data_IF_372971429301
#
_entry.id   IF_372971429301
#
_cell.length_a   1.000
_cell.length_b   1.000
_cell.length_c   1.000
_cell.angle_alpha   90.00
_cell.angle_beta   90.00
_cell.angle_gamma   90.00
#
_symmetry.space_group_name_H-M   'P 1'
#
loop_
_entity.id
_entity.type
_entity.pdbx_description
1 polymer ?
#
# COMPACT_ATOMS: atom_id res chain seq x y z
N UNK A 1 -23.64 -4.80 8.94
CA UNK A 1 -22.98 -3.35 8.79
C UNK A 1 -23.78 -2.39 8.11
N UNK A 2 -24.14 -1.49 8.85
CA UNK A 2 -25.03 -0.38 7.89
C UNK A 2 -23.89 0.38 6.68
N UNK A 3 -24.83 0.80 5.41
CA UNK A 3 -24.26 1.54 4.57
C UNK A 3 -23.55 2.86 4.95
N UNK A 4 -23.58 3.74 5.79
CA UNK A 4 -22.98 4.52 6.63
C UNK A 4 -21.98 3.80 7.35
N UNK A 5 -21.58 3.05 7.61
CA UNK A 5 -20.25 2.64 8.01
C UNK A 5 -19.30 2.16 7.07
N UNK A 6 -19.98 1.54 5.88
CA UNK A 6 -19.01 1.84 4.72
C UNK A 6 -18.41 2.76 4.26
N UNK A 7 -19.60 3.88 4.09
CA UNK A 7 -18.87 4.82 3.55
C UNK A 7 -17.93 5.51 4.43
N UNK A 8 -18.04 5.34 5.84
CA UNK A 8 -16.67 6.02 6.75
C UNK A 8 -15.59 5.06 6.62
N UNK A 9 -15.87 4.07 6.50
CA UNK A 9 -14.28 2.97 6.07
C UNK A 9 -13.67 3.58 5.07
N UNK A 10 -14.55 3.65 3.77
CA UNK A 10 -14.36 4.19 2.84
C UNK A 10 -13.64 5.76 2.86
N UNK A 11 -13.78 6.38 3.56
CA UNK A 11 -13.22 7.93 3.89
C UNK A 11 -11.55 7.23 4.97
N UNK A 12 -11.81 6.61 5.67
CA UNK A 12 -10.60 6.64 6.39
C UNK A 12 -9.68 5.96 5.63
N UNK A 13 -10.04 4.94 4.94
CA UNK A 13 -8.79 4.40 3.68
C UNK A 13 -8.71 5.14 2.89
N UNK A 14 -9.56 6.05 2.23
CA UNK A 14 -8.77 7.04 1.58
C UNK A 14 -8.06 8.64 2.46
N UNK A 15 -7.92 8.32 3.55
CA UNK A 15 -7.50 9.13 4.34
C UNK A 15 -5.26 8.17 4.45
N UNK A 16 -6.09 6.94 5.08
CA UNK A 16 -4.66 6.80 4.85
C UNK A 16 -3.48 6.54 3.57
N UNK A 17 -4.87 6.43 2.73
CA UNK A 17 -3.90 6.21 1.38
C UNK A 17 -3.26 7.63 0.66
N UNK A 18 -3.95 8.64 1.36
CA UNK A 18 -3.61 9.98 1.08
C UNK A 18 -2.07 9.79 1.76
N UNK A 19 -1.83 10.11 3.25
CA UNK A 19 -0.84 10.05 3.98
C UNK A 19 0.17 9.42 3.56
N UNK A 20 0.03 7.49 3.31
CA UNK A 20 0.87 7.16 2.66
C UNK A 20 1.70 7.35 1.59
N UNK A 21 0.81 8.07 0.50
CA UNK A 21 1.12 8.94 -0.85
C UNK A 21 1.97 10.28 -0.37
N UNK A 22 1.66 11.31 0.68
CA UNK A 22 2.27 12.19 1.08
C UNK A 22 4.16 11.43 1.59
N UNK A 23 4.06 10.57 2.84
CA UNK A 23 5.08 10.26 3.26
C UNK A 23 6.00 9.45 1.82
N UNK A 24 5.42 8.88 0.81
CA UNK A 24 6.52 8.59 -0.57
C UNK A 24 7.08 9.84 -1.15
N UNK A 25 5.56 11.04 -1.04
CA UNK A 25 6.56 11.98 -1.95
C UNK A 25 6.99 13.39 -1.24
N UNK A 26 7.75 12.80 0.01
CA UNK A 26 8.21 13.44 1.19
C UNK A 26 9.96 13.94 0.22
N UNK A 27 9.79 15.19 0.08
CA UNK A 27 11.52 15.24 -0.18
C UNK A 27 12.71 14.77 0.04
N UNK A 28 13.25 14.50 -0.66
CA UNK A 28 14.37 14.18 -0.04
C UNK A 28 15.52 14.43 1.50
N UNK A 29 15.04 16.16 0.96
CA UNK A 29 15.65 17.29 1.82
C UNK A 29 14.54 17.37 3.03
N UNK A 30 13.36 16.82 3.21
CA UNK A 30 12.45 17.28 4.58
C UNK A 30 12.51 16.44 5.37
N UNK A 31 13.30 15.38 5.35
CA UNK A 31 13.73 14.28 6.70
C UNK A 31 14.00 15.05 8.08
N UNK A 32 13.44 15.06 8.88
CA UNK A 32 13.35 16.23 9.84
C UNK A 32 14.74 15.90 10.79
N UNK A 33 14.83 14.76 10.68
CA UNK A 33 16.80 14.37 11.01
C UNK A 33 17.55 14.44 10.31
N UNK A 34 17.56 14.58 8.64
CA UNK A 34 18.76 14.44 8.09
C UNK A 34 19.09 13.19 7.64
N UNK A 35 18.45 11.84 7.83
CA UNK A 35 18.48 10.95 7.55
C UNK A 35 18.09 10.49 6.44
N UNK A 36 18.59 10.03 5.18
CA UNK A 36 18.15 9.90 3.84
C UNK A 36 17.35 8.35 4.28
N UNK A 37 15.95 8.12 3.43
CA UNK A 37 15.60 7.26 3.30
C UNK A 37 16.45 5.86 3.30
N UNK A 38 16.95 5.31 4.08
CA UNK A 38 17.96 3.64 3.52
C UNK A 38 17.30 3.69 2.31
N UNK A 39 17.95 2.83 1.16
CA UNK A 39 17.36 2.46 -0.03
C UNK A 39 17.88 1.62 -0.05
N UNK A 40 17.00 0.33 0.75
CA UNK A 40 16.76 -0.89 0.82
C UNK A 40 15.58 -2.23 1.21
N UNK A 41 15.76 -3.18 1.03
CA UNK A 41 15.02 -4.05 1.28
C UNK A 41 13.83 -3.30 2.59
N UNK A 42 13.99 -3.16 3.20
CA UNK A 42 13.56 -3.09 4.69
C UNK A 42 12.78 -1.52 4.51
N UNK A 43 13.01 -0.50 4.31
CA UNK A 43 11.81 0.29 3.86
C UNK A 43 11.06 0.14 3.40
N UNK A 44 11.63 -0.53 2.27
CA UNK A 44 10.39 -1.11 0.69
C UNK A 44 8.88 -2.15 1.40
N UNK A 45 10.01 -2.78 2.05
CA UNK A 45 9.24 -4.13 3.11
C UNK A 45 7.91 -3.78 3.67
N UNK A 46 8.11 -2.49 4.02
CA UNK A 46 7.37 -1.45 5.30
C UNK A 46 6.12 -0.92 4.29
N UNK A 47 7.17 -0.31 3.46
CA UNK A 47 5.47 0.41 1.89
C UNK A 47 4.91 -0.63 1.32
N UNK A 48 5.76 -1.26 0.90
CA UNK A 48 4.92 -2.86 0.86
C UNK A 48 3.17 -3.24 1.52
N UNK A 49 4.02 -3.52 2.54
CA UNK A 49 3.21 -3.95 3.48
C UNK A 49 1.70 -3.48 3.64
N UNK A 50 2.27 -2.38 3.99
CA UNK A 50 0.92 -0.86 3.82
C UNK A 50 0.28 -0.95 2.76
N UNK A 51 0.78 -0.93 1.13
CA UNK A 51 -0.17 -0.62 0.27
C UNK A 51 -0.93 -1.97 0.14
N UNK A 52 -0.70 -3.14 0.66
CA UNK A 52 -1.18 -5.03 0.69
C UNK A 52 -2.01 -4.47 1.75
N UNK A 53 -2.06 -4.12 3.03
CA UNK A 53 -3.49 -3.65 4.16
C UNK A 53 -4.50 -2.59 2.71
N UNK A 54 -3.64 -1.45 2.76
CA UNK A 54 -4.93 -0.71 1.90
C UNK A 54 -5.85 -1.06 0.27
N UNK A 55 -4.83 -1.99 -0.08
CA UNK A 55 -5.77 -2.83 -0.92
C UNK A 55 -6.69 -4.04 -0.59
N UNK A 56 -6.27 -4.46 0.34
CA UNK A 56 -7.70 -5.54 0.95
C UNK A 56 -8.43 -4.72 1.71
N UNK A 57 -8.70 -4.04 2.42
CA UNK A 57 -9.12 -2.61 2.60
C UNK A 57 -9.96 -2.86 1.46
N UNK A 58 -9.81 -2.02 0.60
CA UNK A 58 -10.39 -1.30 -0.46
C UNK A 58 -11.37 -2.71 -1.55
N UNK A 59 -11.02 -3.92 -1.35
CA UNK A 59 -10.99 -5.04 -1.90
C UNK A 59 -12.47 -5.55 -1.07
N UNK A 60 -12.89 -5.39 0.36
CA UNK A 60 -13.67 -5.57 1.15
C UNK A 60 -15.07 -4.02 1.20
N UNK A 61 -13.94 -3.18 1.27
CA UNK A 61 -15.47 -1.98 0.89
C UNK A 61 -15.82 -1.96 -0.73
N UNK A 62 -15.33 -2.60 -1.83
CA UNK A 62 -15.85 -2.41 -2.69
C UNK A 62 -17.17 -3.25 -2.99
N UNK A 63 -16.90 -5.06 -2.56
CA UNK A 63 -17.85 -5.78 -2.10
C UNK A 63 -18.99 -5.33 -1.36
N UNK A 64 -19.00 -4.52 -0.51
CA UNK A 64 -19.67 -4.03 0.42
C UNK A 64 -20.69 -2.66 -0.17
N UNK A 65 -19.82 -2.07 -0.97
CA UNK A 65 -20.72 -1.15 -1.72
C UNK A 65 -21.59 -1.22 -2.68
N UNK A 66 -22.60 -0.61 -2.03
CA UNK A 66 -24.35 -0.64 -2.96
C UNK A 66 -24.12 0.14 -4.13
N UNK A 67 -23.90 1.15 -3.99
CA UNK A 67 -23.76 2.66 -4.71
C UNK A 67 -23.04 2.25 -6.14
N UNK A 68 -23.66 2.47 -7.17
CA UNK A 68 -22.74 1.49 -8.28
C UNK A 68 -21.51 3.03 -8.45
N UNK A 69 -21.73 4.01 -8.83
CA UNK A 69 -20.91 5.49 -8.90
C UNK A 69 -19.55 5.14 -7.71
N UNK A 70 -20.42 5.12 -6.73
CA UNK A 70 -19.17 5.02 -5.87
C UNK A 70 -18.29 3.57 -5.82
N UNK A 71 -19.38 2.48 -6.37
CA UNK A 71 -18.49 1.43 -6.80
C UNK A 71 -17.32 1.10 -8.11
N UNK A 72 -17.57 2.07 -9.03
CA UNK A 72 -16.69 2.09 -10.10
C UNK A 72 -15.34 3.22 -9.53
N UNK A 73 -15.90 3.70 -8.71
CA UNK A 73 -14.47 4.73 -7.90
C UNK A 73 -13.58 4.10 -7.54
N UNK A 74 -14.22 3.58 -6.56
CA UNK A 74 -13.07 2.40 -5.60
C UNK A 74 -12.50 1.49 -6.35
N UNK A 75 -12.86 0.55 -7.59
CA UNK A 75 -12.59 0.04 -8.05
C UNK A 75 -11.11 0.37 -8.99
N UNK A 76 -11.43 1.90 -9.19
CA UNK A 76 -9.92 2.36 -9.95
C UNK A 76 -9.22 2.62 -9.14
N UNK A 77 -9.20 3.04 -7.87
CA UNK A 77 -8.48 3.55 -7.03
C UNK A 77 -7.40 2.13 -7.18
N UNK A 78 -8.54 0.86 -6.32
CA UNK A 78 -7.86 -0.27 -6.25
C UNK A 78 -7.05 -0.71 -7.25
N UNK A 79 -7.29 -0.54 -8.24
CA UNK A 79 -6.35 -0.48 -9.68
C UNK A 79 -5.03 -0.18 -9.93
N UNK A 80 -5.17 0.90 -9.42
CA UNK A 80 -3.82 1.78 -9.16
C UNK A 80 -2.98 1.68 -7.61
N UNK A 81 -3.64 1.28 -7.00
CA UNK A 81 -2.63 0.24 -6.04
C UNK A 81 -2.32 -0.97 -5.90
N UNK A 82 -2.89 -1.83 -7.09
CA UNK A 82 -2.52 -3.30 -7.65
C UNK A 82 -1.13 -2.43 -8.49
N UNK A 83 -0.93 -1.53 -8.88
CA UNK A 83 -0.12 -1.39 -10.23
C UNK A 83 1.18 -0.49 -9.04
N UNK A 84 0.82 -0.27 -7.95
CA UNK A 84 2.06 0.07 -6.89
C UNK A 84 2.33 -0.94 -6.05
N UNK A 85 1.65 -1.70 -5.92
CA UNK A 85 2.15 -3.13 -4.82
C UNK A 85 2.88 -3.65 -6.00
N UNK A 86 2.47 -4.15 -7.83
CA UNK A 86 3.72 -4.66 -8.01
C UNK A 86 4.77 -4.21 -8.75
N UNK A 87 4.82 -2.71 -8.51
CA UNK A 87 6.39 -1.95 -8.26
C UNK A 87 7.17 -2.05 -7.14
N UNK A 88 6.43 -2.14 -5.83
CA UNK A 88 7.19 -2.70 -4.71
C UNK A 88 7.63 -3.77 -4.91
N UNK A 89 7.18 -4.86 -5.49
CA UNK A 89 7.58 -5.97 -5.08
C UNK A 89 8.84 -6.34 -6.06
N UNK A 90 8.30 -5.57 -7.22
CA UNK A 90 9.66 -5.34 -8.08
C UNK A 90 10.91 -4.51 -7.32
N UNK A 91 10.90 -3.86 -6.81
CA UNK A 91 11.27 -2.84 -5.59
C UNK A 91 12.30 -4.34 -4.16
N UNK A 92 11.61 -5.27 -4.10
CA UNK A 92 11.85 -6.13 -3.09
C UNK A 92 12.40 -7.22 -3.45
N UNK A 93 12.10 -7.86 -4.92
CA UNK A 93 12.90 -8.50 -5.55
C UNK A 93 14.38 -8.27 -5.88
N UNK A 94 14.56 -6.89 -6.08
CA UNK A 94 15.52 -6.00 -7.17
C UNK A 94 16.98 -6.43 -5.34
N UNK A 95 15.72 -5.52 -4.54
CA UNK A 95 16.77 -5.52 -2.94
C UNK A 95 16.89 -6.91 -2.43
N UNK A 96 16.77 -7.59 -2.80
CA UNK A 96 16.29 -9.21 -2.14
C UNK A 96 18.39 -9.60 -1.50
N UNK A 97 17.87 -9.54 -0.36
CA UNK A 97 19.58 -9.52 0.20
C UNK A 97 20.01 -10.90 0.29
N UNK A 98 18.37 -12.29 -0.30
CA UNK A 98 18.89 -13.45 -0.51
C UNK A 98 18.50 -13.67 -2.14
N UNK A 99 19.01 -13.31 -2.92
CA UNK A 99 18.85 -13.24 -4.44
C UNK A 99 19.47 -14.65 -5.28
N UNK A 100 20.15 -15.36 -4.37
CA UNK A 100 20.76 -16.82 -5.19
C UNK A 100 19.76 -17.71 -3.96
N UNK A 101 19.57 -17.82 -3.43
CA UNK A 101 18.18 -18.48 -2.20
C UNK A 101 17.13 -19.25 -3.23
N UNK A 102 17.12 -20.06 -4.07
CA UNK A 102 15.52 -20.23 -4.41
C UNK A 102 14.53 -20.80 -3.64
N UNK A 103 15.16 -20.88 -2.31
CA UNK A 103 14.26 -21.84 -1.29
C UNK A 103 14.35 -20.46 0.23
N UNK A 104 13.34 -20.18 0.43
CA UNK A 104 13.02 -19.51 1.58
C UNK A 104 12.63 -20.52 2.75
N UNK A 105 13.72 -20.72 3.97
CA UNK A 105 13.66 -21.39 4.85
C UNK A 105 12.38 -20.60 5.99
N UNK A 106 11.19 -21.27 5.97
CA UNK A 106 10.35 -20.43 6.90
C UNK A 106 10.26 -20.39 8.47
N UNK A 107 11.53 -21.16 8.60
CA UNK A 107 11.16 -21.94 9.81
C UNK A 107 12.81 -21.64 10.15
N UNK A 108 13.27 -20.80 11.13
CA UNK A 108 13.98 -20.72 12.29
C UNK A 108 13.51 -19.91 13.64
#
# INVERSE_FOLDING_TARGET
MSNKSWQHRWAGCMTELLEQIHVEHLPANTRENGQALDIGFQPFALVYIKYLHICTNLEEIYDQMIHPQKRKFIRRVMESIILRVLELKEQLIFFNPRHKNRFIALDE
#
